data_IF_813559822663
#
_entry.id   IF_813559822663
#
_cell.length_a   1.000
_cell.length_b   1.000
_cell.length_c   1.000
_cell.angle_alpha   90.00
_cell.angle_beta   90.00
_cell.angle_gamma   90.00
#
_symmetry.space_group_name_H-M   'P 1'
#
loop_
_entity.id
_entity.type
_entity.pdbx_description
1 polymer ?
#
# COMPACT_ATOMS: atom_id res chain seq x y z
N UNK A 1 29.35 5.27 65.91
CA UNK A 1 29.35 4.04 65.84
C UNK A 1 28.03 3.60 66.22
N UNK A 2 27.12 4.02 65.22
CA UNK A 2 26.74 2.98 63.94
C UNK A 2 26.06 1.87 64.15
N UNK A 3 24.67 2.19 63.60
CA UNK A 3 23.62 1.12 62.87
C UNK A 3 22.50 1.68 62.65
N UNK A 4 22.52 1.22 61.19
CA UNK A 4 21.18 1.95 60.31
C UNK A 4 20.13 0.89 60.33
N UNK A 5 18.78 1.55 59.94
CA UNK A 5 17.81 1.23 59.86
C UNK A 5 17.12 0.69 58.33
N UNK A 6 17.17 -0.35 58.32
CA UNK A 6 16.54 -1.43 57.23
C UNK A 6 16.45 -0.68 55.68
N UNK A 7 17.08 -1.11 55.10
CA UNK A 7 16.63 -1.38 52.82
C UNK A 7 16.67 -2.55 53.09
N UNK A 8 15.91 -3.45 53.26
CA UNK A 8 15.64 -5.00 52.77
C UNK A 8 14.60 -5.73 52.53
N UNK A 9 13.55 -5.22 52.03
CA UNK A 9 12.28 -6.12 51.75
C UNK A 9 11.92 -4.91 50.66
N UNK A 10 11.38 -5.09 49.81
CA UNK A 10 11.07 -6.43 48.92
C UNK A 10 11.45 -5.46 47.35
N UNK A 11 12.22 -6.09 46.75
CA UNK A 11 12.71 -5.98 45.13
C UNK A 11 12.43 -7.29 44.39
N UNK A 12 11.04 -7.32 44.30
CA UNK A 12 10.47 -8.61 43.76
C UNK A 12 8.50 -8.29 43.18
N UNK A 13 8.48 -7.25 43.15
CA UNK A 13 6.85 -6.60 42.32
C UNK A 13 7.03 -5.76 41.39
N UNK A 14 7.44 -5.33 40.78
CA UNK A 14 7.59 -4.55 39.65
C UNK A 14 7.62 -4.96 38.10
N UNK A 15 7.90 -6.36 38.11
CA UNK A 15 7.90 -7.20 36.93
C UNK A 15 7.01 -7.24 35.84
N UNK A 16 5.88 -6.84 36.54
CA UNK A 16 4.61 -6.85 35.70
C UNK A 16 3.73 -5.76 35.49
N UNK A 17 4.43 -4.44 34.80
CA UNK A 17 3.58 -3.51 34.07
C UNK A 17 4.02 -4.15 32.76
N UNK A 18 2.91 -5.06 32.16
CA UNK A 18 2.53 -5.09 30.84
C UNK A 18 2.13 -3.69 30.22
N UNK A 19 2.73 -3.23 29.52
CA UNK A 19 2.44 -1.38 28.66
C UNK A 19 1.68 -2.11 27.52
N UNK A 20 0.38 -1.64 27.84
CA UNK A 20 -0.94 -1.87 26.48
C UNK A 20 0.16 -0.75 25.70
N UNK A 21 0.92 -0.39 24.79
CA UNK A 21 1.44 0.62 24.44
C UNK A 21 1.96 0.25 23.13
N UNK A 22 2.90 -0.41 22.37
CA UNK A 22 3.75 -0.93 21.44
C UNK A 22 3.18 -0.99 20.31
N UNK A 23 2.03 -2.02 20.33
CA UNK A 23 1.48 -2.48 19.23
C UNK A 23 0.47 -1.53 18.46
N UNK A 24 -0.26 -0.63 19.29
CA UNK A 24 -0.84 0.39 18.77
C UNK A 24 -0.47 1.92 18.38
N UNK A 25 0.38 1.50 18.58
CA UNK A 25 1.56 2.90 17.60
C UNK A 25 2.29 2.13 16.65
N UNK A 26 2.31 0.79 16.42
CA UNK A 26 3.05 0.48 15.76
C UNK A 26 1.92 0.57 14.46
N UNK A 27 0.73 0.26 14.91
CA UNK A 27 -0.63 0.05 13.80
C UNK A 27 -1.27 1.29 13.49
N UNK A 28 -0.76 2.50 14.41
CA UNK A 28 -1.29 3.63 13.95
C UNK A 28 -0.14 4.37 12.77
N UNK A 29 1.42 4.23 13.21
CA UNK A 29 2.85 4.34 11.63
C UNK A 29 2.03 3.60 10.43
N UNK A 30 1.85 2.28 10.46
CA UNK A 30 1.47 1.83 9.45
C UNK A 30 0.83 2.27 8.81
N UNK A 31 -0.82 2.57 9.61
CA UNK A 31 -1.91 3.71 8.41
C UNK A 31 -1.38 4.80 8.48
N UNK A 32 -0.48 5.54 9.13
CA UNK A 32 -0.48 7.12 8.42
C UNK A 32 0.62 6.80 6.79
N UNK A 33 1.28 6.01 7.32
CA UNK A 33 2.02 5.34 6.01
C UNK A 33 1.70 5.20 4.75
N UNK A 34 0.37 4.24 5.20
CA UNK A 34 -0.47 3.81 4.08
C UNK A 34 -1.41 5.66 3.49
N UNK A 35 -1.56 5.70 4.56
CA UNK A 35 -2.46 7.09 4.06
C UNK A 35 -1.82 8.18 3.47
N UNK A 36 -0.18 8.17 3.37
CA UNK A 36 0.95 9.06 2.89
C UNK A 36 0.86 8.31 1.13
N UNK A 37 0.97 7.14 1.30
CA UNK A 37 1.24 6.29 -0.09
C UNK A 37 -0.28 6.68 -1.14
N UNK A 38 -1.37 6.58 -0.29
CA UNK A 38 -2.53 6.89 -1.08
C UNK A 38 -2.41 8.28 -1.23
N UNK A 39 -2.35 9.45 -0.69
CA UNK A 39 -2.07 10.87 -0.93
C UNK A 39 -1.58 10.66 -2.16
N UNK A 40 0.04 10.11 -2.15
CA UNK A 40 0.91 10.12 -3.11
C UNK A 40 0.61 9.81 -4.82
N UNK A 41 -0.81 8.25 -4.62
CA UNK A 41 -1.14 8.07 -5.46
C UNK A 41 -2.11 8.69 -6.11
N UNK A 42 -2.70 9.42 -5.32
CA UNK A 42 -3.83 10.80 -5.60
C UNK A 42 -3.07 11.74 -6.43
N UNK A 43 -1.95 12.51 -6.03
CA UNK A 43 -1.02 13.40 -6.76
C UNK A 43 -0.37 13.16 -8.10
N UNK A 44 0.08 11.54 -8.23
CA UNK A 44 0.36 10.90 -8.95
C UNK A 44 -0.97 11.11 -10.49
N UNK A 45 -1.75 10.89 -9.88
CA UNK A 45 -3.16 10.33 -11.28
C UNK A 45 -3.47 12.19 -11.54
N UNK A 46 -3.37 12.94 -10.28
CA UNK A 46 -3.97 14.41 -10.79
C UNK A 46 -2.95 15.19 -12.15
N UNK A 47 -1.73 14.07 -12.69
CA UNK A 47 -0.93 14.95 -13.68
C UNK A 47 -1.43 15.15 -14.45
N UNK A 48 -2.94 13.76 -15.10
CA UNK A 48 -3.44 13.21 -16.13
C UNK A 48 -4.88 13.79 -16.29
N UNK A 49 -4.93 15.12 -15.55
CA UNK A 49 -6.19 15.94 -15.08
C UNK A 49 -6.89 16.34 -16.62
N UNK A 50 -7.79 16.25 -17.12
CA UNK A 50 -8.43 16.58 -18.69
C UNK A 50 -7.78 15.29 -19.85
N UNK A 51 -7.54 14.94 -19.49
CA UNK A 51 -6.36 13.33 -20.57
C UNK A 51 -6.79 12.12 -20.35
N UNK A 52 -7.66 11.72 -19.46
CA UNK A 52 -7.93 10.50 -19.88
C UNK A 52 -9.23 9.90 -19.49
N UNK A 53 -10.32 10.81 -20.00
CA UNK A 53 -11.59 10.69 -19.96
C UNK A 53 -11.80 9.74 -21.78
N UNK A 54 -12.63 8.94 -21.63
CA UNK A 54 -13.19 8.54 -20.87
C UNK A 54 -13.06 7.31 -19.53
N UNK A 55 -11.68 7.69 -19.00
CA UNK A 55 -10.97 6.53 -18.31
C UNK A 55 -10.75 7.35 -16.97
N UNK A 56 -10.55 6.47 -15.65
CA UNK A 56 -10.23 7.28 -14.61
C UNK A 56 -9.12 8.15 -14.92
N UNK A 57 -8.71 9.15 -13.74
CA UNK A 57 -7.60 9.18 -12.83
C UNK A 57 -6.76 8.12 -11.85
N UNK A 58 -5.95 7.35 -12.60
CA UNK A 58 -5.58 6.45 -11.88
C UNK A 58 -3.72 6.98 -11.33
N UNK A 59 -2.89 6.79 -9.97
CA UNK A 59 -2.14 6.80 -9.57
C UNK A 59 -1.88 5.75 -9.03
N UNK A 60 -0.24 4.65 -8.86
CA UNK A 60 0.02 3.94 -8.11
C UNK A 60 1.30 4.07 -7.88
N UNK A 61 1.90 3.65 -6.59
CA UNK A 61 3.18 3.63 -5.69
C UNK A 61 3.50 2.11 -5.41
N UNK A 62 5.05 1.95 -5.61
CA UNK A 62 5.48 0.74 -5.38
C UNK A 62 6.50 0.92 -4.38
N UNK A 63 6.18 0.26 -2.63
CA UNK A 63 7.13 0.23 -1.69
C UNK A 63 7.46 -0.88 -1.55
N UNK A 64 8.92 -0.98 -0.98
CA UNK A 64 9.59 -1.91 -0.84
C UNK A 64 10.65 -1.58 0.36
N UNK A 65 10.71 -2.19 1.81
CA UNK A 65 11.88 -1.67 2.56
C UNK A 65 11.49 -0.43 3.04
N UNK A 66 10.22 -0.10 3.08
CA UNK A 66 9.48 1.19 3.75
C UNK A 66 10.35 2.48 2.60
N UNK A 67 10.87 2.43 1.61
CA UNK A 67 11.12 3.18 0.49
C UNK A 67 9.78 3.28 -0.99
N UNK A 68 9.99 4.28 -1.56
CA UNK A 68 8.86 4.31 -3.23
C UNK A 68 10.48 3.71 -4.03
N UNK A 69 10.00 2.51 -4.78
CA UNK A 69 10.90 1.73 -5.57
C UNK A 69 10.16 1.99 -7.39
N UNK A 70 8.96 2.87 -7.16
CA UNK A 70 8.43 2.77 -8.06
C UNK A 70 6.99 3.73 -8.20
N UNK A 71 6.92 4.54 -9.21
CA UNK A 71 5.68 5.74 -9.03
C UNK A 71 5.17 5.55 -10.85
N UNK A 72 3.36 5.35 -10.79
CA UNK A 72 3.44 5.35 -11.99
C UNK A 72 1.65 6.15 -12.09
N UNK A 73 1.04 6.70 -12.97
CA UNK A 73 -0.14 7.51 -13.39
C UNK A 73 -0.29 7.35 -14.42
N UNK A 74 -1.74 6.61 -15.20
CA UNK A 74 -2.09 6.78 -16.30
C UNK A 74 -2.60 7.80 -16.87
N UNK A 75 -1.67 8.24 -18.10
CA UNK A 75 -1.58 9.57 -19.07
C UNK A 75 -2.56 9.77 -20.09
N UNK A 76 -3.56 8.70 -19.96
CA UNK A 76 -4.67 8.37 -21.34
C UNK A 76 -5.02 7.49 -21.98
N UNK A 77 -6.27 7.66 -22.33
CA UNK A 77 -7.18 6.33 -23.12
C UNK A 77 -5.96 5.79 -24.02
N UNK A 78 -6.48 4.20 -24.00
CA UNK A 78 -5.65 3.44 -24.86
C UNK A 78 -3.18 3.28 -24.52
N UNK A 79 -3.29 3.99 -23.36
CA UNK A 79 -2.08 4.19 -22.87
C UNK A 79 -1.54 2.92 -21.60
N UNK A 80 -0.63 2.34 -20.95
CA UNK A 80 -0.67 1.38 -20.25
C UNK A 80 -1.61 2.45 -18.66
N UNK A 81 -1.94 1.17 -17.69
CA UNK A 81 -2.57 1.55 -16.75
C UNK A 81 -1.51 2.22 -15.37
N UNK A 82 -1.37 3.10 -14.66
CA UNK A 82 -0.81 3.13 -13.60
C UNK A 82 0.29 2.41 -13.00
N UNK A 83 -0.46 0.71 -12.97
CA UNK A 83 0.12 -0.06 -12.05
C UNK A 83 1.63 -0.69 -12.92
N UNK A 84 1.26 -0.39 -14.31
CA UNK A 84 2.02 -1.05 -15.48
C UNK A 84 3.33 0.01 -15.13
N UNK A 85 3.45 0.87 -15.18
CA UNK A 85 4.31 1.82 -15.31
C UNK A 85 5.22 1.86 -13.97
N UNK A 86 4.30 1.95 -12.86
CA UNK A 86 5.18 1.56 -11.32
C UNK A 86 6.07 0.42 -11.07
N UNK A 87 5.67 -0.60 -11.82
CA UNK A 87 6.05 -2.02 -12.00
C UNK A 87 7.52 -1.85 -12.92
N UNK A 88 7.29 -1.02 -13.99
CA UNK A 88 8.01 -0.84 -14.84
C UNK A 88 9.47 0.18 -14.32
N UNK A 89 9.02 1.02 -13.78
CA UNK A 89 9.82 1.75 -12.82
C UNK A 89 10.34 0.86 -11.72
N UNK A 90 9.93 0.27 -10.89
CA UNK A 90 10.30 -1.12 -9.58
C UNK A 90 11.35 -1.77 -10.88
N UNK A 91 10.70 -2.75 -11.33
CA UNK A 91 11.74 -3.65 -12.05
C UNK A 91 11.64 -4.75 -11.38
N UNK A 92 12.72 -5.38 -10.48
CA UNK A 92 13.09 -5.84 -10.20
C UNK A 92 12.33 -6.55 -8.54
N UNK A 93 12.37 -4.87 -7.73
CA UNK A 93 12.17 -4.33 -6.42
C UNK A 93 10.53 -4.61 -6.40
N UNK A 94 10.06 -4.84 -7.20
CA UNK A 94 8.70 -5.03 -7.07
C UNK A 94 8.18 -6.85 -6.70
N UNK A 95 8.83 -7.40 -6.33
CA UNK A 95 8.73 -8.50 -5.77
C UNK A 95 8.78 -8.91 -4.63
N UNK A 96 7.75 -9.18 -4.07
CA UNK A 96 7.55 -8.90 -2.25
C UNK A 96 6.92 -7.58 -1.83
N UNK A 97 7.22 -6.43 -2.72
CA UNK A 97 6.95 -5.14 -2.30
C UNK A 97 4.99 -5.29 -2.16
N UNK A 98 5.12 -3.79 -1.78
CA UNK A 98 3.57 -3.33 -1.15
C UNK A 98 3.29 -2.67 -2.35
N UNK A 99 2.39 -2.61 -2.99
CA UNK A 99 1.54 -1.49 -4.06
C UNK A 99 0.35 -0.97 -3.63
N UNK A 100 0.55 0.49 -3.82
CA UNK A 100 -0.61 1.22 -3.66
C UNK A 100 -0.99 1.73 -4.63
N UNK A 101 -2.66 1.85 -4.78
CA UNK A 101 -3.28 2.30 -5.98
C UNK A 101 -4.68 3.05 -5.80
N UNK A 102 -4.95 4.17 -6.39
CA UNK A 102 -6.35 4.74 -5.81
C UNK A 102 -7.68 4.25 -6.32
N UNK A 103 -7.29 3.00 -6.94
CA UNK A 103 -8.74 2.91 -7.79
C UNK A 103 -8.31 1.17 -7.78
N UNK A 104 -8.97 -0.09 -7.31
CA UNK A 104 -9.07 -1.25 -7.53
C UNK A 104 -8.12 -1.60 -9.18
N UNK A 105 -7.31 -2.37 -9.17
CA UNK A 105 -6.66 -2.85 -10.27
C UNK A 105 -7.59 -3.81 -11.10
N UNK A 106 -7.89 -3.26 -12.28
CA UNK A 106 -8.30 -4.48 -13.50
C UNK A 106 -8.47 -5.66 -13.39
N UNK A 107 -9.24 -6.25 -14.10
CA UNK A 107 -9.33 -8.02 -14.19
C UNK A 107 -10.21 -8.09 -15.11
N UNK A 108 -10.02 -7.52 -16.60
CA UNK A 108 -11.02 -7.37 -17.77
C UNK A 108 -9.84 -7.16 -18.58
N UNK A 109 -9.63 -8.31 -19.47
CA UNK A 109 -8.91 -7.53 -20.89
C UNK A 109 -9.93 -6.40 -22.23
N UNK A 110 -8.82 -5.26 -21.85
CA UNK A 110 -9.79 -4.18 -22.72
C UNK A 110 -8.99 -3.77 -24.02
N UNK A 111 -8.36 -2.50 -24.28
CA UNK A 111 -7.23 -2.78 -25.28
C UNK A 111 -5.65 -2.66 -24.64
N UNK A 112 -5.62 -3.25 -23.47
CA UNK A 112 -4.24 -3.30 -22.73
C UNK A 112 -4.70 -4.86 -21.83
N UNK A 113 -3.62 -5.70 -21.51
CA UNK A 113 -3.72 -6.87 -20.21
C UNK A 113 -4.34 -6.31 -18.81
N UNK A 114 -5.23 -7.11 -18.27
CA UNK A 114 -5.34 -6.85 -16.41
C UNK A 114 -3.98 -6.21 -15.81
N UNK A 115 -4.09 -5.36 -14.77
CA UNK A 115 -3.27 -5.00 -13.79
C UNK A 115 -3.00 -6.43 -12.63
N UNK A 116 -4.19 -6.75 -12.44
CA UNK A 116 -4.58 -7.95 -11.49
C UNK A 116 -3.88 -8.55 -12.18
N UNK A 117 -3.17 -9.55 -13.00
CA UNK A 117 -2.24 -10.27 -13.59
C UNK A 117 -1.01 -9.91 -13.57
N UNK A 118 -0.79 -8.75 -14.05
CA UNK A 118 0.47 -7.99 -13.72
C UNK A 118 0.98 -7.56 -12.44
N UNK A 119 0.29 -7.49 -11.72
CA UNK A 119 0.54 -7.58 -10.00
C UNK A 119 0.94 -9.27 -9.50
N UNK A 120 0.02 -10.27 -9.85
CA UNK A 120 0.05 -11.48 -9.67
C UNK A 120 1.77 -12.00 -9.88
N UNK A 121 1.73 -11.73 -11.44
CA UNK A 121 3.21 -12.36 -12.40
C UNK A 121 4.30 -11.50 -11.57
N UNK A 122 4.43 -9.75 -11.00
CA UNK A 122 5.40 -9.28 -10.57
C UNK A 122 5.76 -10.10 -9.15
N UNK A 123 4.79 -10.81 -8.46
CA UNK A 123 4.67 -10.96 -6.98
C UNK A 123 4.51 -10.24 -5.97
N UNK A 124 4.09 -9.52 -6.18
CA UNK A 124 3.77 -8.63 -5.10
C UNK A 124 3.25 -8.80 -3.59
N UNK A 125 3.71 -8.52 -2.76
CA UNK A 125 3.19 -9.43 -1.34
C UNK A 125 2.17 -8.91 -0.81
N UNK A 126 1.94 -7.40 -1.69
CA UNK A 126 0.45 -7.14 -0.29
C UNK A 126 -0.17 -5.90 -1.90
N UNK A 127 -1.84 -5.34 -1.91
CA UNK A 127 -2.06 -4.11 -2.46
C UNK A 127 -2.90 -3.80 -1.60
N UNK A 128 -2.79 -2.28 -1.71
CA UNK A 128 -3.54 -1.62 -1.03
C UNK A 128 -4.42 -0.67 -1.53
N UNK A 129 -5.52 -0.20 -2.15
CA UNK A 129 -6.64 -0.33 -3.00
C UNK A 129 -7.20 0.98 -2.44
N UNK A 130 -7.57 2.58 -2.60
CA UNK A 130 -8.00 3.38 -1.79
C UNK A 130 -9.43 3.29 -2.39
N UNK A 131 -10.06 2.82 -3.24
CA UNK A 131 -11.72 2.04 -3.70
C UNK A 131 -11.79 1.38 -4.32
N UNK A 132 -12.72 0.14 -4.31
CA UNK A 132 -13.50 -0.32 -4.92
C UNK A 132 -13.77 -0.15 -6.41
N UNK A 133 -13.82 -0.37 -7.54
CA UNK A 133 -13.98 -0.15 -8.99
C UNK A 133 -15.49 -0.16 -8.88
N UNK A 134 -15.90 1.39 -9.12
CA UNK A 134 -17.53 1.82 -9.45
C UNK A 134 -18.65 0.97 -10.22
N UNK A 135 -17.37 0.47 -11.60
CA UNK A 135 -17.80 -0.39 -12.81
C UNK A 135 -18.74 -1.33 -11.86
N UNK A 136 -19.54 -1.85 -12.45
CA UNK A 136 -20.83 -3.69 -11.67
C UNK A 136 -19.81 -4.66 -12.36
N UNK A 137 -18.99 -4.15 -13.66
CA UNK A 137 -18.39 -5.46 -14.15
C UNK A 137 -17.36 -5.71 -13.77
N UNK A 138 -16.56 -4.77 -13.00
CA UNK A 138 -15.48 -4.89 -12.54
C UNK A 138 -15.24 -5.16 -11.42
N UNK A 139 -16.41 -4.46 -10.32
CA UNK A 139 -16.72 -3.89 -8.66
C UNK A 139 -15.77 -5.91 -7.87
N UNK A 140 -14.90 -5.29 -7.20
CA UNK A 140 -14.13 -6.75 -6.58
C UNK A 140 -13.32 -7.98 -6.95
N UNK A 141 -13.70 -7.56 -8.44
CA UNK A 141 -13.05 -9.21 -9.57
C UNK A 141 -11.40 -8.81 -9.14
N UNK A 142 -10.92 -7.80 -9.43
CA UNK A 142 -9.84 -7.70 -9.46
C UNK A 142 -9.12 -7.90 -7.62
N UNK A 143 -9.67 -7.50 -7.06
CA UNK A 143 -9.36 -7.49 -5.25
C UNK A 143 -9.72 -8.75 -5.17
N UNK A 144 -10.89 -9.80 -5.84
CA UNK A 144 -10.67 -11.67 -5.15
C UNK A 144 -9.90 -12.10 -6.06
N UNK A 145 -9.45 -11.81 -7.28
CA UNK A 145 -8.02 -12.44 -8.32
C UNK A 145 -6.60 -12.29 -7.52
N UNK A 146 -6.37 -10.68 -7.01
CA UNK A 146 -4.98 -10.61 -5.70
C UNK A 146 -5.00 -11.50 -4.56
N UNK A 147 -6.00 -11.88 -4.21
CA UNK A 147 -6.15 -12.76 -2.88
C UNK A 147 -5.95 -14.21 -2.53
N UNK A 148 -5.83 -14.74 -4.31
CA UNK A 148 -5.88 -16.58 -4.96
C UNK A 148 -4.08 -16.39 -4.74
#
# INVERSE_FOLDING_TARGET
METFPAEAQAIASLANRQQPGTKQLENSEIQEFDRAMMRRCIELARRALGKTAPNPLVGSVIVRDGKIVGEGFHPGAGQPHAEVFALREAGELAEGATVYVNLEPCNHYGRTPPCSEALVKAKVAKVVAGMVDPNPLVAGTGLARLRE
#
